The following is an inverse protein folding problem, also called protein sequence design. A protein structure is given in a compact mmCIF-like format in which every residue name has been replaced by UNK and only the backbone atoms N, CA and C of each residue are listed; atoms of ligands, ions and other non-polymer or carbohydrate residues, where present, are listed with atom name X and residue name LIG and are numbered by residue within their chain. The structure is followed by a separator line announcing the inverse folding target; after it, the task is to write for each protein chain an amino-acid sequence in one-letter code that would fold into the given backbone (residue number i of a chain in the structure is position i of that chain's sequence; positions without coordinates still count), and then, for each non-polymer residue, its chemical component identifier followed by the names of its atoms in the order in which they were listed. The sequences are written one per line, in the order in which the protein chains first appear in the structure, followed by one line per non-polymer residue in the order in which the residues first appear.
data_IF_716457282146
#
_entry.id   IF_716457282146
#
_cell.length_a   1.000
_cell.length_b   1.000
_cell.length_c   1.000
_cell.angle_alpha   90.00
_cell.angle_beta   90.00
_cell.angle_gamma   90.00
#
_symmetry.space_group_name_H-M   'P 1'
#
loop_
_entity.id
_entity.type
_entity.pdbx_description
1 polymer ?
#
# COMPACT_ATOMS: atom_id res chain seq x y z
N UNK A 1 0.50 3.37 -11.07
CA UNK A 1 -0.12 4.77 -10.95
C UNK A 1 -1.09 4.75 -10.53
N UNK A 2 -1.29 5.70 -9.60
CA UNK A 2 -2.72 5.63 -8.50
C UNK A 2 -3.36 7.42 -8.57
N UNK A 3 -4.48 7.44 -8.28
CA UNK A 3 -5.60 8.48 -8.64
C UNK A 3 -5.20 9.26 -7.25
N UNK A 4 -5.69 10.70 -7.53
CA UNK A 4 -5.72 11.74 -6.39
C UNK A 4 -6.28 11.08 -5.45
N UNK A 5 -7.48 10.69 -5.81
CA UNK A 5 -8.57 10.00 -4.72
C UNK A 5 -7.77 8.49 -3.70
N UNK A 6 -7.30 7.77 -4.94
CA UNK A 6 -6.73 6.84 -4.01
C UNK A 6 -5.44 7.42 -3.29
N UNK A 7 -4.07 8.72 -3.79
CA UNK A 7 -4.01 9.41 -2.79
C UNK A 7 -4.11 9.82 -1.42
N UNK A 8 -5.30 10.28 -1.37
CA UNK A 8 -5.99 10.85 -0.58
C UNK A 8 -6.52 10.03 0.41
N UNK A 9 -7.04 8.72 -0.05
CA UNK A 9 -7.22 7.59 0.92
C UNK A 9 -6.20 7.07 1.55
N UNK A 10 -5.11 6.64 1.36
CA UNK A 10 -3.70 6.31 1.58
C UNK A 10 -2.84 7.32 2.74
N UNK A 11 -2.89 8.36 2.61
CA UNK A 11 -2.19 9.81 3.35
C UNK A 11 -2.59 9.22 5.08
N UNK A 12 -3.79 8.57 5.51
CA UNK A 12 -3.79 7.89 6.95
C UNK A 12 -2.43 6.78 7.30
N UNK A 13 -2.02 6.45 6.07
CA UNK A 13 -1.13 5.23 5.85
C UNK A 13 -0.13 5.55 5.75
N UNK A 14 0.30 6.68 5.39
CA UNK A 14 1.74 7.11 5.38
C UNK A 14 2.84 6.69 5.85
N UNK A 15 2.86 6.34 7.65
CA UNK A 15 3.64 5.76 8.06
C UNK A 15 3.84 4.10 7.68
N UNK A 16 3.30 3.60 7.70
CA UNK A 16 3.93 2.24 7.18
C UNK A 16 3.96 2.05 6.29
N UNK A 17 3.56 3.03 5.10
CA UNK A 17 3.72 3.33 3.59
C UNK A 17 5.12 3.63 3.38
N UNK A 18 6.03 4.32 4.29
CA UNK A 18 7.07 5.02 4.08
C UNK A 18 8.19 4.27 4.89
N UNK A 19 7.67 2.99 6.04
CA UNK A 19 8.52 2.11 6.34
C UNK A 19 8.71 1.44 5.27
N UNK A 20 7.81 0.86 4.48
CA UNK A 20 8.25 0.16 3.54
C UNK A 20 9.02 0.33 2.31
N UNK A 21 8.53 1.68 1.77
CA UNK A 21 9.22 2.50 1.05
C UNK A 21 11.03 2.86 1.04
N UNK A 22 11.28 3.40 2.51
CA UNK A 22 12.30 3.90 2.41
C UNK A 22 13.28 2.18 3.32
N UNK A 23 12.98 1.56 4.35
CA UNK A 23 13.35 0.22 4.93
C UNK A 23 13.42 -0.85 4.56
N UNK A 24 12.38 -1.00 4.13
CA UNK A 24 11.67 -2.41 3.44
C UNK A 24 11.14 -3.49 4.75
N UNK A 25 11.01 -2.55 5.51
CA UNK A 25 10.37 -3.22 6.73
C UNK A 25 9.12 -3.12 6.76
N UNK A 26 7.58 -3.99 7.24
CA UNK A 26 6.47 -4.51 7.20
C UNK A 26 6.11 -3.96 8.57
N UNK A 27 5.43 -2.96 9.11
CA UNK A 27 4.95 -2.42 10.13
C UNK A 27 3.48 -2.27 9.86
N UNK A 28 2.29 -3.01 9.89
CA UNK A 28 1.09 -2.55 9.54
C UNK A 28 0.22 -4.06 10.23
N UNK A 29 -0.59 -3.30 10.97
CA UNK A 29 -1.61 -4.31 11.58
C UNK A 29 -2.85 -4.72 10.14
N UNK A 30 -3.60 -5.87 10.44
CA UNK A 30 -4.00 -6.35 9.48
C UNK A 30 -5.14 -5.51 8.92
N UNK A 31 -6.03 -5.00 9.59
CA UNK A 31 -6.84 -4.01 9.06
C UNK A 31 -6.79 -2.83 8.25
N UNK A 32 -5.54 -2.42 8.80
CA UNK A 32 -4.74 -1.54 7.71
C UNK A 32 -4.46 -2.03 6.85
N UNK A 33 -3.77 -2.86 6.93
CA UNK A 33 -3.43 -4.21 5.52
C UNK A 33 -4.41 -4.03 4.70
N UNK A 34 -5.64 -4.37 4.95
CA UNK A 34 -6.79 -4.69 4.04
C UNK A 34 -7.09 -3.55 3.59
N UNK A 35 -7.17 -2.49 4.54
CA UNK A 35 -7.92 -0.78 3.74
C UNK A 35 -6.75 -0.35 2.75
N UNK A 36 -5.74 -0.73 2.99
CA UNK A 36 -4.21 -0.22 1.95
C UNK A 36 -4.92 -1.03 0.63
N UNK A 37 -5.04 -2.27 0.58
CA UNK A 37 -5.22 -2.96 -0.44
C UNK A 37 -6.61 -2.88 -1.18
N UNK A 38 -7.58 -2.72 -0.63
CA UNK A 38 -8.68 -2.12 -0.85
C UNK A 38 -9.14 -1.10 -1.38
N UNK A 39 -7.95 0.20 -0.90
CA UNK A 39 -8.07 1.53 -1.67
C UNK A 39 -6.91 1.16 -3.02
N UNK A 40 -5.99 0.27 -2.84
CA UNK A 40 -5.51 0.49 -4.20
C UNK A 40 -6.32 -0.60 -5.13
N UNK A 41 -6.61 -1.80 -4.98
CA UNK A 41 -6.76 -2.59 -6.26
C UNK A 41 -8.64 -2.67 -6.41
N UNK A 42 -9.12 -1.61 -4.92
CA UNK A 42 -10.55 -1.68 -5.63
C UNK A 42 -11.86 -3.04 -4.30
N UNK A 43 -12.54 -2.77 -4.25
CA UNK A 43 -13.60 -3.61 -3.55
C UNK A 43 -13.37 -5.08 -4.12
N UNK A 44 -12.51 -5.66 -5.30
CA UNK A 44 -12.16 -7.05 -5.39
C UNK A 44 -10.68 -7.04 -5.46
N UNK A 45 -10.47 -6.48 -4.50
CA UNK A 45 -8.89 -7.03 -4.09
C UNK A 45 -8.52 -8.14 -4.10
N UNK A 46 -9.16 -8.93 -3.28
CA UNK A 46 -8.96 -10.58 -2.61
C UNK A 46 -8.40 -10.96 -4.26
N UNK A 47 -9.36 -10.68 -5.13
CA UNK A 47 -8.79 -11.50 -6.88
C UNK A 47 -7.60 -11.14 -7.09
N UNK A 48 -7.33 -10.16 -6.94
CA UNK A 48 -5.75 -9.12 -7.64
C UNK A 48 -4.32 -9.18 -6.93
N UNK A 49 -4.53 -10.50 -5.28
CA UNK A 49 -3.37 -10.69 -4.41
C UNK A 49 -3.17 -11.61 -3.99
N UNK A 50 -2.00 -12.50 -3.87
CA UNK A 50 -2.05 -13.64 -3.44
C UNK A 50 -2.85 -13.98 -2.03
N UNK A 51 -3.63 -15.10 -2.09
CA UNK A 51 -4.51 -15.67 -0.95
C UNK A 51 -3.60 -15.58 0.53
N UNK A 52 -2.25 -15.63 0.33
CA UNK A 52 -1.02 -15.52 1.84
C UNK A 52 -1.10 -14.21 1.90
N UNK A 53 -1.13 -12.90 1.06
CA UNK A 53 -0.87 -11.93 1.43
C UNK A 53 -0.89 -11.53 3.36
N UNK A 54 -1.96 -12.07 3.83
CA UNK A 54 -2.47 -11.64 4.80
C UNK A 54 -1.19 -12.73 6.32
N UNK A 55 -0.34 -13.57 5.45
CA UNK A 55 0.13 -14.50 6.26
C UNK A 55 1.29 -14.89 5.76
N UNK A 56 1.46 -14.13 5.07
CA UNK A 56 3.09 -14.13 4.26
C UNK A 56 3.82 -13.22 4.33
N UNK A 57 4.75 -13.31 4.94
CA UNK A 57 5.72 -11.63 4.84
C UNK A 57 6.28 -10.69 3.82
N UNK A 58 6.46 -12.19 3.50
CA UNK A 58 7.27 -11.72 1.80
C UNK A 58 6.23 -11.27 0.70
N UNK A 59 4.59 -11.91 0.66
CA UNK A 59 3.43 -11.38 -0.26
C UNK A 59 3.55 -9.99 0.04
N UNK A 60 3.49 -9.89 1.72
CA UNK A 60 2.90 -8.29 2.21
C UNK A 60 4.40 -7.24 1.72
N UNK A 61 5.89 -7.71 2.06
CA UNK A 61 6.43 -6.62 1.64
C UNK A 61 6.09 -6.37 0.13
N UNK A 62 5.91 -7.38 -0.99
CA UNK A 62 5.83 -7.35 -2.44
C UNK A 62 4.34 -6.23 -2.79
N UNK A 63 3.38 -6.33 -1.98
CA UNK A 63 2.28 -5.78 -2.48
C UNK A 63 2.44 -4.02 -2.06
N UNK A 64 3.18 -4.37 -0.54
CA UNK A 64 3.26 -2.68 0.06
C UNK A 64 4.33 -1.86 -0.58
N UNK A 65 5.68 -2.40 -0.95
CA UNK A 65 5.99 -1.96 -1.85
C UNK A 65 5.65 -1.34 -3.32
N UNK A 66 4.93 -1.71 -4.33
CA UNK A 66 4.20 -1.93 -5.19
C UNK A 66 3.46 -0.41 -4.40
N UNK A 67 2.22 -0.80 -3.86
CA UNK A 67 1.70 0.30 -3.38
C UNK A 67 2.68 1.48 -2.92
N UNK A 68 3.61 1.35 -2.08
CA UNK A 68 4.17 2.55 -1.62
C UNK A 68 4.87 3.53 -2.82
N UNK A 69 5.35 3.20 -3.59
CA UNK A 69 6.17 3.45 -4.62
C UNK A 69 5.37 3.98 -5.67
N UNK A 70 4.10 3.72 -5.76
CA UNK A 70 2.77 4.37 -6.26
C UNK A 70 2.34 5.58 -5.39
N UNK A 71 2.82 5.66 -4.38
CA UNK A 71 1.93 6.47 -3.19
C UNK A 71 3.09 7.43 -3.18
N UNK A 72 4.11 7.25 -2.93
CA UNK A 72 5.55 8.34 -3.03
C UNK A 72 5.33 9.12 -4.35
N UNK A 73 5.32 8.50 -5.45
CA UNK A 73 5.43 8.78 -6.78
C UNK A 73 4.84 10.10 -7.03
N UNK A 74 3.70 9.53 -6.65
CA UNK A 74 2.36 10.33 -7.07
C UNK A 74 2.81 11.41 -5.73
N UNK A 75 3.14 11.67 -4.73
CA UNK A 75 3.39 12.77 -4.01
C UNK A 75 4.62 13.97 -4.42
N UNK A 76 5.63 13.27 -4.94
CA UNK A 76 6.83 13.44 -5.78
C UNK A 76 6.63 14.25 -7.08
N UNK A 77 5.61 13.67 -7.64
CA UNK A 77 5.29 14.05 -9.45
C UNK A 77 4.09 15.31 -9.08
N UNK A 78 3.54 15.37 -8.18
CA UNK A 78 2.57 16.21 -7.78
C UNK A 78 2.90 17.49 -6.88
N UNK A 79 3.80 17.41 -6.65
CA UNK A 79 4.61 18.63 -5.40
C UNK A 79 4.13 18.74 -4.39
N UNK A 80 2.60 17.28 -3.58
CA UNK A 80 2.04 17.64 -2.70
C UNK A 80 2.98 17.42 -1.60
#
# INVERSE_FOLDING_TARGET
MITEEQYKNLIPYDKPLGCVYRANYVHIDPMSLRKVLEIYYGPDWKNKVPRQVMSCGHCKLEQLKKISTDYFNYEHDTGA
#
